data_IF_434814704106
#
_entry.id   IF_434814704106
#
_cell.length_a   1.000
_cell.length_b   1.000
_cell.length_c   1.000
_cell.angle_alpha   90.00
_cell.angle_beta   90.00
_cell.angle_gamma   90.00
#
_symmetry.space_group_name_H-M   'P 1'
#
loop_
_entity.id
_entity.type
_entity.pdbx_description
1 polymer ?
#
# COMPACT_ATOMS: atom_id res chain seq x y z
N UNK A 1 3.61 26.53 -12.61
CA UNK A 1 4.68 26.04 -13.62
C UNK A 1 6.04 26.15 -12.23
N UNK A 2 5.98 25.03 -11.08
CA UNK A 2 7.79 25.19 -11.13
C UNK A 2 7.97 23.63 -11.25
N UNK A 3 8.80 23.39 -12.69
CA UNK A 3 9.43 21.80 -12.76
C UNK A 3 10.65 21.75 -11.45
N UNK A 4 10.27 21.22 -10.09
CA UNK A 4 10.98 20.22 -9.35
C UNK A 4 12.40 20.08 -10.35
N UNK A 5 13.19 20.46 -10.47
CA UNK A 5 14.71 20.30 -10.99
C UNK A 5 15.57 19.37 -10.70
N UNK A 6 15.16 19.12 -9.20
CA UNK A 6 16.01 17.79 -8.14
C UNK A 6 15.15 16.56 -8.38
N UNK A 7 16.05 15.62 -8.77
CA UNK A 7 15.49 14.74 -8.92
C UNK A 7 15.90 13.50 -7.58
N UNK A 8 15.11 13.31 -6.77
CA UNK A 8 14.94 13.14 -5.47
C UNK A 8 15.38 11.44 -5.23
N UNK A 9 15.26 11.09 -6.32
CA UNK A 9 15.00 9.37 -6.32
C UNK A 9 16.37 8.93 -7.22
N UNK A 10 17.38 9.56 -7.38
CA UNK A 10 18.53 9.42 -8.15
C UNK A 10 18.99 8.07 -7.58
N UNK A 11 19.11 6.96 -8.67
CA UNK A 11 20.09 5.98 -8.07
C UNK A 11 19.11 5.14 -6.82
N UNK A 12 18.02 5.28 -6.32
CA UNK A 12 16.90 4.53 -5.66
C UNK A 12 15.64 3.45 -5.86
N UNK A 13 15.50 2.77 -5.35
CA UNK A 13 14.53 1.61 -6.24
C UNK A 13 13.24 1.58 -5.09
N UNK A 14 12.09 1.68 -6.00
CA UNK A 14 10.94 1.97 -5.49
C UNK A 14 10.05 0.65 -5.99
N UNK A 15 9.46 0.50 -5.29
CA UNK A 15 8.36 -0.95 -5.58
C UNK A 15 7.02 0.42 -5.58
N UNK A 16 5.57 0.24 -6.40
CA UNK A 16 4.68 0.59 -6.21
C UNK A 16 3.42 -0.57 -6.24
N UNK A 17 2.69 -1.12 -5.44
CA UNK A 17 1.64 -1.71 -5.14
C UNK A 17 0.26 -1.42 -6.25
N UNK A 18 -0.34 -2.18 -7.01
CA UNK A 18 -1.12 -1.89 -7.65
C UNK A 18 -1.19 -0.88 -8.63
N UNK A 19 -0.17 -0.42 -9.17
CA UNK A 19 0.55 0.65 -10.21
C UNK A 19 0.30 0.53 -11.24
N UNK A 20 -0.65 -0.24 -11.67
CA UNK A 20 -1.13 -0.31 -13.25
C UNK A 20 -2.36 0.34 -13.25
N UNK A 21 -3.31 1.18 -12.50
CA UNK A 21 -4.36 2.13 -12.43
C UNK A 21 -4.46 3.02 -11.52
N UNK A 22 -4.84 3.98 -11.90
CA UNK A 22 -5.77 4.87 -10.87
C UNK A 22 -4.23 5.86 -10.15
N UNK A 23 -4.01 5.74 -8.47
CA UNK A 23 -3.38 6.46 -8.00
C UNK A 23 -2.21 5.71 -7.81
N UNK A 24 -2.10 4.49 -7.79
CA UNK A 24 -0.84 3.71 -7.93
C UNK A 24 0.04 3.87 -9.19
N UNK A 25 -0.50 3.90 -9.90
CA UNK A 25 0.16 4.17 -11.84
C UNK A 25 0.52 5.65 -11.50
N UNK A 26 -0.38 6.31 -10.37
CA UNK A 26 0.31 8.13 -10.87
C UNK A 26 1.58 8.00 -9.64
N UNK A 27 1.43 7.71 -9.07
CA UNK A 27 2.60 7.26 -7.83
C UNK A 27 3.75 7.20 -9.16
N UNK A 28 3.55 5.99 -9.38
CA UNK A 28 4.92 5.50 -9.96
C UNK A 28 5.42 6.46 -11.18
N UNK A 29 4.33 6.46 -11.87
CA UNK A 29 4.35 7.85 -13.02
C UNK A 29 5.51 8.92 -12.12
N UNK A 30 4.93 9.55 -11.44
CA UNK A 30 5.81 10.76 -10.35
C UNK A 30 6.85 10.36 -9.65
N UNK A 31 7.47 9.03 -9.35
CA UNK A 31 8.52 8.31 -8.85
C UNK A 31 9.42 7.98 -9.90
N UNK A 32 9.30 7.79 -10.86
CA UNK A 32 9.95 7.65 -12.06
C UNK A 32 10.36 9.23 -12.69
N UNK A 33 9.39 10.78 -12.81
CA UNK A 33 9.71 11.62 -13.17
C UNK A 33 11.12 11.76 -12.22
N UNK A 34 10.72 11.60 -11.09
CA UNK A 34 12.19 12.09 -9.85
C UNK A 34 13.15 11.05 -9.96
N UNK A 35 13.68 10.31 -11.17
CA UNK A 35 14.98 9.34 -11.11
C UNK A 35 14.89 8.20 -10.96
N UNK A 36 13.58 7.93 -9.82
CA UNK A 36 13.89 6.41 -9.40
C UNK A 36 13.96 5.58 -10.31
N UNK A 37 14.40 3.81 -9.97
CA UNK A 37 13.91 3.00 -10.34
C UNK A 37 12.46 2.17 -9.72
N UNK A 38 11.49 2.27 -11.04
CA UNK A 38 10.31 1.82 -10.21
C UNK A 38 10.34 0.55 -11.20
N UNK A 39 9.82 -0.34 -9.55
CA UNK A 39 9.00 -1.52 -10.55
C UNK A 39 7.84 -1.34 -10.13
N UNK A 40 6.75 -1.94 -10.72
CA UNK A 40 5.30 -1.83 -11.08
C UNK A 40 5.02 -3.37 -10.07
N UNK A 41 4.52 -3.11 -9.19
CA UNK A 41 3.61 -4.69 -8.76
C UNK A 41 2.15 -4.87 -9.16
N UNK A 42 1.70 -5.78 -9.69
CA UNK A 42 0.50 -5.82 -9.80
C UNK A 42 -0.51 -7.39 -10.98
N UNK A 43 -1.22 -7.81 -10.74
CA UNK A 43 -1.79 -9.20 -11.37
C UNK A 43 -1.99 -8.71 -13.03
N UNK A 44 -1.97 -8.15 -14.15
CA UNK A 44 -2.24 -7.99 -15.46
C UNK A 44 -1.24 -7.42 -16.23
N UNK A 45 -0.36 -8.54 -16.65
CA UNK A 45 0.90 -7.76 -17.42
C UNK A 45 0.50 -7.02 -18.58
N UNK A 46 -0.76 -7.16 -19.23
CA UNK A 46 -0.99 -6.38 -20.33
C UNK A 46 -1.08 -4.70 -19.98
N UNK A 47 -1.66 -4.17 -18.60
CA UNK A 47 -1.99 -3.12 -17.85
C UNK A 47 -1.02 -2.40 -17.78
N UNK A 48 0.24 -3.38 -17.28
CA UNK A 48 1.68 -3.02 -16.42
C UNK A 48 2.42 -2.28 -17.74
N UNK A 49 2.21 -3.40 -19.01
CA UNK A 49 2.86 -3.04 -20.44
C UNK A 49 2.82 -2.07 -20.90
N UNK A 50 1.23 -1.69 -20.62
CA UNK A 50 1.16 -0.57 -21.49
C UNK A 50 0.98 0.93 -20.22
N UNK A 51 1.33 0.45 -19.00
CA UNK A 51 1.86 1.71 -18.20
C UNK A 51 3.30 2.32 -18.28
N UNK A 52 4.14 1.28 -18.47
CA UNK A 52 5.08 1.30 -18.79
C UNK A 52 5.53 1.81 -19.95
N UNK A 53 4.65 1.26 -20.88
CA UNK A 53 5.16 2.00 -22.14
C UNK A 53 4.53 3.61 -22.27
N UNK A 54 3.52 4.00 -21.52
CA UNK A 54 3.55 5.22 -20.83
C UNK A 54 4.26 6.21 -20.14
N UNK A 55 5.07 5.35 -19.17
CA UNK A 55 5.85 6.52 -18.36
C UNK A 55 6.95 6.84 -19.38
N UNK A 56 7.57 5.31 -19.88
CA UNK A 56 8.68 5.50 -20.97
C UNK A 56 8.51 6.61 -22.09
N UNK A 57 7.51 6.67 -22.07
CA UNK A 57 7.11 8.00 -23.37
C UNK A 57 7.48 9.47 -22.77
N UNK A 58 7.14 9.21 -21.73
CA UNK A 58 7.30 10.34 -20.81
C UNK A 58 8.84 11.30 -20.24
N UNK A 59 9.53 10.23 -19.49
CA UNK A 59 10.66 10.10 -18.73
C UNK A 59 11.47 9.13 -19.57
N UNK A 60 12.35 10.12 -20.59
CA UNK A 60 13.93 9.71 -21.08
C UNK A 60 14.95 8.62 -20.52
N UNK A 61 14.82 7.77 -20.68
CA UNK A 61 15.75 7.19 -19.95
C UNK A 61 14.80 6.52 -18.29
N UNK A 62 13.68 6.18 -18.81
CA UNK A 62 13.12 5.47 -17.46
C UNK A 62 13.37 4.40 -17.09
N UNK A 63 14.11 3.86 -16.22
CA UNK A 63 14.47 2.41 -15.14
C UNK A 63 12.87 1.93 -14.41
N UNK A 64 11.94 1.36 -15.55
CA UNK A 64 10.60 0.95 -14.75
C UNK A 64 10.23 -0.45 -15.55
N UNK A 65 10.33 -1.53 -14.54
CA UNK A 65 9.89 -2.82 -14.32
C UNK A 65 8.71 -2.93 -14.18
N UNK A 66 8.87 -4.47 -13.91
CA UNK A 66 7.44 -4.91 -13.49
C UNK A 66 7.29 -6.27 -12.81
N UNK A 67 6.93 -6.84 -11.83
CA UNK A 67 6.93 -8.04 -10.83
C UNK A 67 5.32 -8.53 -11.03
N UNK A 68 5.14 -9.68 -10.92
CA UNK A 68 3.75 -10.06 -11.30
C UNK A 68 3.27 -10.75 -10.06
N UNK A 69 2.54 -10.43 -9.41
CA UNK A 69 1.65 -10.99 -8.03
C UNK A 69 0.30 -10.73 -8.06
N UNK A 70 -0.64 -11.57 -7.46
CA UNK A 70 -1.96 -10.97 -6.75
C UNK A 70 -1.47 -11.48 -5.78
N UNK A 71 -1.51 -9.85 -4.96
CA UNK A 71 -1.42 -9.91 -3.70
C UNK A 71 -2.52 -10.08 -2.80
N UNK A 72 -3.45 -11.22 -3.41
CA UNK A 72 -4.54 -12.09 -1.90
C UNK A 72 -3.31 -13.24 -1.91
N UNK A 73 -2.63 -13.78 -2.77
CA UNK A 73 -1.93 -15.23 -3.05
C UNK A 73 -0.64 -14.75 -2.04
N UNK A 74 -0.81 -15.91 -1.06
CA UNK A 74 0.63 -15.28 0.17
C UNK A 74 1.69 -16.14 -1.13
N UNK A 75 1.62 -17.45 -2.19
CA UNK A 75 2.40 -18.08 -2.43
C UNK A 75 3.32 -17.27 -3.71
N UNK A 76 2.04 -16.20 -4.17
CA UNK A 76 2.84 -15.51 -5.33
C UNK A 76 3.74 -14.21 -4.44
N UNK A 77 3.00 -13.42 -3.67
CA UNK A 77 4.22 -12.82 -2.38
C UNK A 77 5.24 -13.25 -2.07
N UNK A 78 5.35 -14.61 -1.91
CA UNK A 78 6.96 -15.57 -1.31
C UNK A 78 7.63 -15.41 -2.54
N UNK A 79 7.05 -16.04 -4.25
CA UNK A 79 7.78 -15.85 -5.19
C UNK A 79 8.28 -14.55 -5.84
N UNK A 80 7.40 -13.52 -5.48
CA UNK A 80 7.61 -12.35 -5.99
C UNK A 80 8.62 -11.77 -4.87
N UNK A 81 9.19 -11.60 -4.00
CA UNK A 81 9.88 -11.60 -2.81
C UNK A 81 11.43 -12.40 -3.17
N UNK A 82 11.09 -13.72 -3.73
CA UNK A 82 12.34 -14.05 -4.15
C UNK A 82 13.04 -13.78 -5.70
N UNK A 83 12.03 -13.05 -6.46
CA UNK A 83 12.48 -12.51 -7.57
C UNK A 83 12.75 -11.37 -7.49
N UNK A 84 12.45 -10.35 -6.23
CA UNK A 84 12.96 -9.00 -6.52
C UNK A 84 14.62 -9.57 -5.71
N UNK A 85 14.46 -10.40 -4.67
CA UNK A 85 15.84 -10.41 -3.96
C UNK A 85 16.65 -11.22 -5.23
N UNK A 86 16.08 -11.93 -6.55
CA UNK A 86 16.94 -12.10 -7.58
C UNK A 86 17.93 -11.06 -8.23
N UNK A 87 17.13 -10.10 -8.28
CA UNK A 87 17.11 -9.07 -9.29
C UNK A 87 17.46 -7.90 -9.06
N UNK A 88 17.43 -7.43 -7.67
CA UNK A 88 17.36 -5.94 -6.92
C UNK A 88 18.30 -6.31 -5.49
N UNK A 89 19.51 -5.57 -5.05
CA UNK A 89 19.79 -5.49 -4.07
C UNK A 89 19.35 -4.52 -3.09
N UNK A 90 18.61 -3.98 -3.26
CA UNK A 90 17.92 -2.69 -2.45
C UNK A 90 16.33 -2.61 -2.40
N UNK A 91 16.00 -1.52 -1.69
CA UNK A 91 14.99 -1.26 -1.54
C UNK A 91 14.70 0.20 -1.30
N UNK A 92 14.41 1.14 -1.60
CA UNK A 92 14.35 2.53 -0.58
C UNK A 92 13.14 3.06 -0.43
N UNK A 93 12.02 2.60 -1.16
CA UNK A 93 10.39 2.71 -1.02
C UNK A 93 9.54 2.06 -1.74
N UNK A 94 9.04 1.19 -0.56
CA UNK A 94 7.88 0.43 -0.37
C UNK A 94 6.18 1.36 -0.62
N UNK A 95 5.86 1.50 -1.68
CA UNK A 95 4.24 2.08 -1.68
C UNK A 95 3.13 0.92 -2.07
N UNK A 96 2.60 0.78 -0.53
CA UNK A 96 1.86 -0.19 -0.74
C UNK A 96 0.24 0.37 -0.80
N UNK A 97 -0.07 0.40 -2.15
CA UNK A 97 -1.23 1.09 -2.66
C UNK A 97 -2.39 -0.10 -2.82
N UNK A 98 -1.79 -1.35 -3.29
CA UNK A 98 -2.90 -2.20 -4.11
C UNK A 98 -4.11 -1.99 -2.98
N UNK A 99 -5.04 -2.28 -3.47
CA UNK A 99 -6.37 -2.72 -2.81
C UNK A 99 -7.32 -2.51 -3.81
N UNK A 100 -9.09 -3.28 -2.77
CA UNK A 100 -9.98 -3.67 -3.16
C UNK A 100 -11.46 -3.34 -2.44
N UNK A 101 -12.28 -3.27 -2.77
CA UNK A 101 -13.67 -3.14 -2.20
C UNK A 101 -14.46 -4.02 -2.43
N UNK A 102 -14.88 -5.30 -1.45
CA UNK A 102 -15.82 -6.02 -2.06
C UNK A 102 -17.05 -6.31 -0.98
N UNK A 103 -18.50 -5.96 -1.77
CA UNK A 103 -19.53 -6.00 -1.27
C UNK A 103 -20.11 -7.18 -0.64
N UNK A 104 -19.69 -8.47 -1.33
CA UNK A 104 -19.97 -9.93 -0.80
C UNK A 104 -18.86 -10.65 -0.10
N UNK A 105 -18.49 -11.15 0.94
CA UNK A 105 -17.76 -12.35 1.63
C UNK A 105 -17.21 -12.83 -0.08
N UNK A 106 -15.98 -12.62 -0.20
CA UNK A 106 -15.27 -13.99 -0.96
C UNK A 106 -14.02 -14.34 -0.23
N UNK A 107 -13.23 -15.15 -0.29
CA UNK A 107 -11.90 -15.67 -0.13
C UNK A 107 -10.94 -15.90 -1.18
N UNK A 108 -9.85 -16.10 -0.57
CA UNK A 108 -8.59 -15.66 -1.73
C UNK A 108 -8.45 -17.46 -1.79
N UNK A 109 -7.18 -17.55 -2.76
CA UNK A 109 -6.78 -19.24 -2.71
C UNK A 109 -6.32 -18.98 -1.48
N UNK A 110 -5.95 -18.96 -0.35
CA UNK A 110 -5.40 -19.04 0.98
C UNK A 110 -6.65 -19.34 2.13
N UNK A 111 -7.84 -19.36 1.71
CA UNK A 111 -9.28 -19.27 2.23
C UNK A 111 -9.45 -18.37 3.31
N UNK A 112 -8.64 -17.09 2.87
CA UNK A 112 -8.51 -16.10 3.84
C UNK A 112 -9.51 -15.27 3.37
N UNK A 113 -10.57 -14.33 3.86
CA UNK A 113 -11.62 -12.81 3.13
C UNK A 113 -10.97 -12.22 2.45
N UNK A 114 -11.51 -12.13 1.26
CA UNK A 114 -11.03 -11.05 0.06
C UNK A 114 -10.35 -10.03 0.30
N UNK A 115 -11.49 -9.50 1.29
CA UNK A 115 -10.72 -7.64 1.31
C UNK A 115 -9.33 -7.68 2.56
N UNK A 116 -9.42 -8.51 3.83
CA UNK A 116 -8.04 -8.31 4.47
C UNK A 116 -6.76 -9.47 3.85
N UNK A 117 -7.31 -10.06 3.01
CA UNK A 117 -5.75 -10.94 2.43
C UNK A 117 -5.53 -10.02 1.16
N UNK A 118 -6.22 -9.20 0.82
CA UNK A 118 -5.76 -7.95 0.13
C UNK A 118 -5.22 -7.04 0.21
N UNK A 119 -5.75 -6.57 1.27
CA UNK A 119 -5.15 -5.05 1.50
C UNK A 119 -4.70 -4.72 2.79
N UNK A 120 -4.89 -6.04 3.52
CA UNK A 120 -3.75 -6.01 4.66
C UNK A 120 -2.72 -6.82 4.85
N UNK A 121 -3.23 -8.19 4.77
CA UNK A 121 -2.23 -9.15 4.83
C UNK A 121 -1.26 -9.68 3.62
N UNK A 122 -1.66 -8.96 2.47
CA UNK A 122 -0.83 -8.60 1.55
C UNK A 122 0.11 -7.64 1.95
N UNK A 123 -0.36 -6.74 2.81
CA UNK A 123 0.62 -5.73 2.74
C UNK A 123 1.91 -5.91 4.03
N UNK A 124 0.86 -6.95 4.89
CA UNK A 124 2.14 -7.22 6.11
C UNK A 124 2.90 -8.28 5.61
N UNK A 125 2.44 -8.88 5.06
CA UNK A 125 3.16 -10.12 4.30
C UNK A 125 4.52 -9.69 3.34
N UNK A 126 4.25 -8.90 2.36
CA UNK A 126 5.15 -8.50 1.18
C UNK A 126 6.03 -7.57 2.02
N UNK A 127 6.06 -6.51 2.88
CA UNK A 127 6.84 -5.63 4.39
C UNK A 127 7.77 -6.52 4.58
N UNK A 128 7.13 -7.46 5.12
CA UNK A 128 7.84 -8.11 6.29
C UNK A 128 9.42 -8.92 5.38
N UNK A 129 8.99 -9.56 3.95
CA UNK A 129 9.95 -10.53 3.74
C UNK A 129 10.35 -9.45 2.83
N UNK A 130 10.51 -8.37 2.51
CA UNK A 130 11.58 -7.28 1.87
C UNK A 130 11.90 -6.33 3.29
N UNK A 131 12.02 -6.12 4.09
CA UNK A 131 12.31 -5.75 5.48
C UNK A 131 13.64 -5.66 5.72
N UNK A 132 14.66 -6.56 5.61
CA UNK A 132 16.05 -6.92 5.64
C UNK A 132 16.81 -6.28 4.56
N UNK A 133 16.40 -6.28 3.71
CA UNK A 133 17.30 -5.40 2.43
C UNK A 133 16.42 -3.49 2.46
N UNK A 134 15.44 -3.41 3.08
CA UNK A 134 14.95 -2.36 3.04
C UNK A 134 15.72 -1.39 4.54
N UNK A 135 16.22 -2.37 5.82
CA UNK A 135 16.67 -1.65 6.46
C UNK A 135 18.18 -2.25 5.78
N UNK A 136 18.88 -2.57 5.17
CA UNK A 136 20.25 -2.42 4.46
C UNK A 136 20.18 -1.43 3.17
N UNK A 137 18.98 -1.16 3.07
CA UNK A 137 18.86 0.40 1.93
C UNK A 137 18.76 1.53 2.73
N UNK A 138 18.74 1.91 3.82
CA UNK A 138 18.65 3.00 4.81
C UNK A 138 18.82 3.87 4.44
N UNK A 139 18.75 5.25 4.54
CA UNK A 139 17.30 5.97 5.00
C UNK A 139 16.55 5.03 3.55
N UNK A 140 15.16 4.58 4.42
CA UNK A 140 14.18 3.76 3.05
C UNK A 140 12.81 4.38 3.88
N UNK A 141 11.67 4.27 3.22
CA UNK A 141 10.24 4.45 3.84
C UNK A 141 9.25 3.57 2.95
N UNK A 142 8.26 3.23 3.82
CA UNK A 142 7.09 2.71 3.85
C UNK A 142 5.81 3.52 3.69
N UNK A 143 5.28 3.77 2.97
CA UNK A 143 4.00 4.18 3.04
C UNK A 143 2.82 3.04 2.61
N UNK A 144 1.66 2.95 3.91
CA UNK A 144 0.45 2.68 3.97
C UNK A 144 -0.30 3.34 3.22
N UNK A 145 -1.45 3.01 2.33
CA UNK A 145 -2.46 3.50 1.65
C UNK A 145 -3.63 3.00 2.84
N UNK A 146 -4.23 3.83 3.61
CA UNK A 146 -5.62 3.70 4.19
C UNK A 146 -6.58 4.16 3.54
N UNK A 147 -7.56 4.49 4.44
CA UNK A 147 -8.95 5.36 4.10
C UNK A 147 -9.54 5.99 5.47
N UNK A 148 -10.51 7.38 4.76
CA UNK A 148 -11.21 7.67 6.57
C UNK A 148 -11.85 6.81 7.01
N UNK A 149 -12.54 5.77 6.01
CA UNK A 149 -13.05 4.40 6.53
C UNK A 149 -12.75 3.59 7.92
N UNK A 150 -11.31 4.14 8.11
CA UNK A 150 -10.25 3.88 9.29
C UNK A 150 -10.95 4.37 10.59
N UNK A 151 -11.72 5.55 10.50
CA UNK A 151 -12.37 6.68 11.76
C UNK A 151 -13.24 6.11 12.17
N UNK A 152 -13.66 5.72 12.04
CA UNK A 152 -15.33 4.13 12.89
C UNK A 152 -15.14 2.90 12.60
N UNK A 153 -14.21 2.62 12.51
CA UNK A 153 -13.89 1.27 12.63
C UNK A 153 -13.06 0.58 13.78
N UNK A 154 -13.62 -0.45 14.07
CA UNK A 154 -12.87 -1.29 14.69
C UNK A 154 -12.13 -2.64 14.68
N UNK A 155 -11.92 -3.98 15.04
CA UNK A 155 -10.84 -4.71 15.16
C UNK A 155 -12.08 -5.63 15.26
N UNK A 156 -12.72 -6.50 15.03
CA UNK A 156 -13.72 -8.05 15.29
C UNK A 156 -12.91 -8.92 15.41
N UNK A 157 -11.87 -9.03 16.33
CA UNK A 157 -11.07 -10.47 16.01
C UNK A 157 -12.10 -11.76 16.40
N UNK A 158 -12.89 -11.63 16.85
CA UNK A 158 -13.97 -12.73 17.20
C UNK A 158 -14.75 -13.65 16.13
N UNK A 159 -14.75 -13.16 14.75
CA UNK A 159 -15.10 -12.99 13.38
C UNK A 159 -14.24 -11.89 12.43
N UNK A 160 -13.29 -12.28 12.65
CA UNK A 160 -12.18 -10.97 11.66
C UNK A 160 -12.36 -11.49 10.20
N UNK A 161 -12.63 -12.63 9.77
CA UNK A 161 -12.90 -13.15 8.58
C UNK A 161 -14.37 -13.09 8.08
N UNK A 162 -15.34 -12.54 9.03
CA UNK A 162 -17.08 -12.00 8.80
C UNK A 162 -17.37 -13.80 8.23
N UNK A 163 -16.76 -14.56 8.49
CA UNK A 163 -17.69 -15.90 8.50
C UNK A 163 -19.02 -15.99 8.99
N UNK A 164 -19.36 -15.18 10.22
CA UNK A 164 -20.28 -15.12 11.22
C UNK A 164 -21.76 -14.16 10.24
N UNK A 165 -21.02 -12.79 10.15
CA UNK A 165 -21.53 -12.19 9.48
C UNK A 165 -20.68 -11.30 8.92
N UNK A 166 -20.55 -11.16 7.73
CA UNK A 166 -19.74 -10.32 6.30
C UNK A 166 -21.06 -8.82 6.43
N UNK A 167 -19.98 -7.73 6.41
CA UNK A 167 -20.57 -6.67 5.46
C UNK A 167 -19.62 -5.80 4.79
N UNK A 168 -19.42 -5.96 3.80
CA UNK A 168 -18.34 -5.22 2.90
C UNK A 168 -17.97 -3.71 3.50
N UNK A 169 -18.48 -2.74 3.66
CA UNK A 169 -18.03 -1.64 4.42
C UNK A 169 -17.79 -1.55 6.11
N UNK A 170 -17.70 -2.85 6.40
CA UNK A 170 -17.26 -3.24 7.62
C UNK A 170 -16.10 -3.81 7.47
N UNK A 171 -15.34 -4.67 6.53
CA UNK A 171 -14.48 -5.27 6.07
C UNK A 171 -13.44 -4.59 5.55
N UNK A 172 -14.09 -3.90 4.64
CA UNK A 172 -13.07 -2.45 4.26
C UNK A 172 -12.58 -1.62 5.00
N UNK A 173 -13.67 -1.21 6.15
CA UNK A 173 -13.24 -0.16 7.26
C UNK A 173 -12.10 -0.75 8.45
N UNK A 174 -12.65 -2.18 8.53
CA UNK A 174 -11.16 -3.01 9.19
C UNK A 174 -10.35 -2.86 8.53
N UNK A 175 -10.14 -3.20 7.01
CA UNK A 175 -8.72 -3.73 6.96
C UNK A 175 -8.28 -2.60 6.53
N UNK A 176 -9.04 -1.38 6.30
CA UNK A 176 -8.12 -0.17 6.55
C UNK A 176 -7.54 0.93 7.45
N UNK A 177 -8.48 0.22 8.96
CA UNK A 177 -7.34 0.45 10.24
C UNK A 177 -7.00 -0.42 10.31
N UNK A 178 -6.48 -1.83 10.01
CA UNK A 178 -5.67 -2.43 10.12
C UNK A 178 -4.10 -1.99 9.92
N UNK A 179 -4.30 -1.47 8.19
CA UNK A 179 -3.22 -0.60 7.71
C UNK A 179 -2.66 0.51 9.20
N UNK A 180 -3.66 1.34 9.41
CA UNK A 180 -3.04 2.35 10.00
C UNK A 180 -2.14 1.71 11.50
N UNK A 181 -2.92 0.56 11.88
CA UNK A 181 -2.59 -0.44 13.38
C UNK A 181 -1.19 -1.03 13.25
N UNK A 182 -1.36 -1.49 11.71
CA UNK A 182 0.21 -2.02 11.00
C UNK A 182 1.45 -0.94 10.81
N UNK A 183 0.91 0.34 10.52
CA UNK A 183 2.07 1.50 10.20
C UNK A 183 2.72 1.53 11.54
N UNK A 184 1.76 1.82 12.82
CA UNK A 184 2.07 2.18 14.47
C UNK A 184 3.30 1.61 14.75
N UNK A 185 2.52 0.11 14.73
CA UNK A 185 3.32 -1.24 15.22
C UNK A 185 4.84 -1.71 14.58
N UNK A 186 4.77 -0.94 13.10
CA UNK A 186 5.83 -1.59 12.23
C UNK A 186 6.71 -0.30 12.61
N UNK A 187 6.47 1.03 12.66
CA UNK A 187 7.02 2.23 13.03
C UNK A 187 8.03 2.47 14.48
N UNK A 188 7.27 1.05 15.10
CA UNK A 188 7.77 1.18 16.50
C UNK A 188 9.09 0.12 16.57
N UNK A 189 8.81 -1.34 15.78
CA UNK A 189 9.45 -2.14 15.23
C UNK A 189 11.21 -1.85 14.83
N UNK A 190 10.62 -0.74 13.62
CA UNK A 190 12.06 -0.14 12.75
C UNK A 190 12.81 1.16 13.51
N UNK A 191 12.92 1.36 15.15
CA UNK A 191 13.33 2.40 15.70
C UNK A 191 14.87 1.96 15.36
N UNK A 192 15.75 3.04 15.03
CA UNK A 192 17.21 2.88 14.96
C UNK A 192 17.66 2.22 13.56
N UNK A 193 16.58 1.98 12.80
CA UNK A 193 17.36 1.26 11.91
C UNK A 193 17.17 1.99 10.82
N UNK A 194 16.91 3.42 10.33
CA UNK A 194 16.97 4.31 9.72
C UNK A 194 15.75 4.05 8.50
N UNK A 195 14.53 3.25 8.92
CA UNK A 195 13.45 3.05 8.04
C UNK A 195 12.10 3.50 8.33
N UNK A 196 11.70 4.44 7.87
CA UNK A 196 9.97 4.99 8.21
C UNK A 196 9.12 4.27 7.47
N UNK A 197 7.74 4.43 8.64
CA UNK A 197 6.64 4.10 8.49
C UNK A 197 5.77 5.07 8.32
N UNK A 198 4.57 5.15 7.41
CA UNK A 198 3.59 6.51 7.33
C UNK A 198 2.34 5.62 7.03
N UNK A 199 1.34 6.25 7.18
CA UNK A 199 0.11 5.98 6.66
C UNK A 199 -0.59 7.20 6.07
N UNK A 200 -1.72 6.68 5.06
CA UNK A 200 -2.08 7.85 4.41
C UNK A 200 -3.60 7.49 3.80
N UNK A 201 -4.15 8.62 3.67
CA UNK A 201 -5.46 8.64 3.20
C UNK A 201 -5.56 9.26 1.62
N UNK A 202 -5.68 8.70 0.35
CA UNK A 202 -5.55 9.40 -1.16
C UNK A 202 -6.85 10.67 -0.81
N UNK A 203 -7.47 10.63 -0.05
CA UNK A 203 -8.87 11.50 -0.40
C UNK A 203 -10.17 10.81 -1.47
N UNK A 204 -11.36 11.13 -1.58
CA UNK A 204 -12.18 10.52 -2.22
C UNK A 204 -11.77 10.22 -3.66
N UNK A 205 -11.44 9.42 -4.22
CA UNK A 205 -10.67 9.11 -5.60
C UNK A 205 -11.64 8.38 -6.42
N UNK A 206 -11.63 9.34 -7.56
CA UNK A 206 -12.69 8.48 -8.82
C UNK A 206 -11.79 7.81 -9.79
N UNK A 207 -11.30 6.28 -8.41
CA UNK A 207 -10.77 5.05 -9.39
C UNK A 207 -11.74 3.95 -9.85
N UNK A 208 -10.97 3.15 -10.16
CA UNK A 208 -11.38 1.62 -10.69
C UNK A 208 -11.73 0.65 -9.42
N UNK A 209 -11.60 1.45 -7.89
CA UNK A 209 -11.85 0.71 -6.77
C UNK A 209 -13.43 -0.26 -7.05
N UNK A 210 -13.50 -0.79 -6.29
CA UNK A 210 -15.11 -1.75 -6.53
C UNK A 210 -15.82 -2.24 -8.34
N UNK A 211 -14.91 -1.88 -9.14
CA UNK A 211 -15.07 -2.80 -10.26
C UNK A 211 -15.54 -4.07 -10.31
N UNK A 212 -15.17 -4.60 -9.57
CA UNK A 212 -15.34 -5.60 -9.07
C UNK A 212 -16.29 -6.50 -8.28
N UNK A 213 -17.42 -5.41 -7.84
CA UNK A 213 -18.85 -5.81 -7.49
C UNK A 213 -19.73 -5.99 -8.78
N UNK A 214 -19.63 -6.32 -9.85
CA UNK A 214 -20.09 -6.18 -10.66
C UNK A 214 -21.42 -4.88 -11.54
N UNK A 215 -22.29 -5.03 -11.70
CA UNK A 215 -23.11 -4.14 -12.17
C UNK A 215 -23.67 -2.51 -10.88
N UNK A 216 -23.85 -3.07 -9.81
CA UNK A 216 -24.03 -2.19 -8.62
C UNK A 216 -23.41 -0.95 -8.82
N UNK A 217 -21.95 -1.12 -8.55
CA UNK A 217 -21.09 -0.09 -8.34
C UNK A 217 -21.25 0.57 -9.85
N UNK A 218 -21.30 0.27 -11.23
CA UNK A 218 -21.28 0.55 -12.00
C UNK A 218 -22.44 1.47 -12.39
N UNK A 219 -23.44 1.21 -11.71
CA UNK A 219 -25.20 2.36 -11.86
C UNK A 219 -24.36 3.53 -11.06
N UNK A 220 -24.06 3.19 -9.69
CA UNK A 220 -23.74 4.45 -8.60
C UNK A 220 -22.70 5.28 -8.81
N UNK A 221 -21.31 4.76 -10.13
CA UNK A 221 -20.45 5.39 -10.44
C UNK A 221 -20.78 7.24 -10.96
N UNK A 222 -21.61 7.59 -11.38
CA UNK A 222 -21.63 8.76 -11.83
C UNK A 222 -22.18 9.71 -10.38
N UNK A 223 -22.63 9.05 -9.87
CA UNK A 223 -23.04 10.29 -8.74
C UNK A 223 -21.58 9.97 -7.25
N UNK A 224 -21.26 9.01 -7.54
CA UNK A 224 -20.00 8.79 -6.93
C UNK A 224 -18.83 10.14 -7.26
N UNK A 225 -18.81 10.37 -8.48
CA UNK A 225 -17.52 11.00 -9.33
C UNK A 225 -17.90 12.45 -8.83
N UNK A 226 -18.99 13.01 -8.92
CA UNK A 226 -19.40 14.27 -8.60
C UNK A 226 -18.52 14.92 -7.33
N UNK A 227 -18.03 14.29 -5.97
CA UNK A 227 -17.05 14.47 -5.35
C UNK A 227 -15.73 14.20 -4.89
N UNK A 228 -15.54 13.65 -6.19
CA UNK A 228 -14.09 12.97 -5.76
C UNK A 228 -13.14 13.66 -6.57
N UNK A 229 -11.61 13.62 -5.77
CA UNK A 229 -10.86 14.15 -6.36
C UNK A 229 -10.50 13.45 -7.35
N UNK A 230 -9.25 13.99 -8.33
CA UNK A 230 -8.58 13.60 -9.60
C UNK A 230 -7.82 12.56 -9.15
N UNK A 231 -7.04 11.91 -10.12
CA UNK A 231 -6.03 11.10 -10.12
C UNK A 231 -4.86 11.59 -9.43
N UNK A 232 -4.41 12.37 -9.89
CA UNK A 232 -3.26 13.05 -9.37
C UNK A 232 -3.53 14.04 -8.01
N UNK A 233 -4.26 14.21 -7.48
CA UNK A 233 -4.72 14.95 -6.27
C UNK A 233 -4.51 13.35 -5.20
N UNK A 234 -5.26 12.31 -5.90
CA UNK A 234 -5.17 11.65 -5.11
C UNK A 234 -3.73 10.93 -4.67
N UNK A 235 -2.67 10.43 -5.74
CA UNK A 235 -1.67 10.29 -5.31
C UNK A 235 -0.63 10.95 -4.79
N UNK A 236 -1.32 12.65 -4.57
CA UNK A 236 -0.11 13.59 -3.88
C UNK A 236 0.79 13.50 -2.90
N UNK A 237 -0.13 12.99 -1.99
CA UNK A 237 0.28 12.77 -0.41
C UNK A 237 1.10 11.29 -0.27
N UNK A 238 0.84 10.48 -1.22
CA UNK A 238 1.75 8.97 -1.74
C UNK A 238 3.40 9.79 -1.96
N UNK A 239 2.99 10.40 -2.89
CA UNK A 239 4.32 11.27 -3.99
C UNK A 239 5.28 11.92 -2.59
N UNK A 240 4.16 12.61 -1.94
CA UNK A 240 5.22 13.52 -1.56
C UNK A 240 5.80 12.72 0.09
N UNK A 241 5.32 11.65 0.61
CA UNK A 241 5.49 10.63 1.42
C UNK A 241 7.02 9.93 0.71
N UNK A 242 6.56 9.32 -0.16
CA UNK A 242 7.80 9.10 -1.08
C UNK A 242 9.70 9.81 -1.05
N UNK A 243 8.66 11.29 -1.90
CA UNK A 243 10.02 11.82 -2.13
C UNK A 243 10.36 13.56 -1.71
N UNK A 244 9.34 13.90 -0.53
CA UNK A 244 9.94 15.25 0.19
C UNK A 244 11.07 15.01 1.21
N UNK A 245 11.96 15.97 1.24
CA UNK A 245 13.04 15.94 2.13
C UNK A 245 12.33 16.35 3.49
N UNK A 246 10.68 17.73 3.53
CA UNK A 246 10.21 17.74 4.93
C UNK A 246 9.47 16.70 5.98
N UNK A 247 9.72 15.36 4.82
CA UNK A 247 9.42 14.32 5.96
C UNK A 247 10.61 13.01 6.41
N UNK A 248 11.41 13.62 6.10
CA UNK A 248 12.59 13.01 6.14
C UNK A 248 13.11 12.40 7.86
N UNK A 249 13.20 11.37 8.07
CA UNK A 249 12.59 10.67 9.71
C UNK A 249 11.74 11.08 10.08
N UNK A 250 10.96 11.27 9.33
CA UNK A 250 9.37 10.98 10.20
C UNK A 250 8.36 9.78 9.44
N UNK A 251 8.42 9.19 10.93
CA UNK A 251 7.80 7.58 10.72
C UNK A 251 6.40 7.80 11.72
N UNK A 252 5.56 6.73 11.73
CA UNK A 252 4.24 6.41 12.32
C UNK A 252 3.39 7.54 12.83
N UNK A 253 3.27 8.44 11.45
CA UNK A 253 1.91 9.13 11.58
C UNK A 253 1.21 8.84 10.14
N UNK A 254 -0.09 9.44 10.50
CA UNK A 254 -1.17 9.46 9.58
C UNK A 254 -1.14 11.03 8.69
N UNK A 255 -1.17 10.56 7.62
CA UNK A 255 -1.32 12.20 6.41
C UNK A 255 -2.44 11.52 5.61
N UNK A 256 -2.82 13.08 5.83
CA UNK A 256 -4.22 13.70 4.78
C UNK A 256 -3.50 14.86 3.69
N UNK A 257 -3.87 15.20 2.67
CA UNK A 257 -3.12 16.27 1.55
C UNK A 257 -1.81 16.50 2.38
N UNK A 258 -0.70 15.97 2.32
CA UNK A 258 0.82 16.24 2.37
C UNK A 258 0.86 16.53 4.30
N UNK A 259 -0.52 16.83 4.82
CA UNK A 259 -0.33 16.83 6.14
C UNK A 259 -0.37 15.99 7.28
N UNK A 260 0.72 16.15 8.66
CA UNK A 260 0.38 14.86 9.36
C UNK A 260 -1.08 15.56 10.23
N UNK A 261 -1.67 14.32 10.62
CA UNK A 261 -2.66 14.33 11.26
C UNK A 261 -3.38 13.45 12.42
N UNK A 262 -3.94 13.20 13.42
CA UNK A 262 -4.22 11.87 14.54
C UNK A 262 -5.27 11.74 13.32
N UNK A 263 -5.02 10.14 13.52
CA UNK A 263 -5.55 9.03 13.43
C UNK A 263 -6.95 8.62 14.26
N UNK A 264 -7.50 7.89 13.93
CA UNK A 264 -8.96 7.40 14.82
C UNK A 264 -8.07 7.07 16.38
N UNK A 265 -9.06 7.21 17.42
CA UNK A 265 -8.68 6.83 18.33
C UNK A 265 -8.38 5.65 18.59
N UNK A 266 -8.75 4.33 18.50
CA UNK A 266 -8.84 3.12 18.63
C UNK A 266 -6.95 2.46 17.42
N UNK A 267 -6.86 3.46 16.71
CA UNK A 267 -5.40 3.37 16.36
C UNK A 267 -4.31 3.24 17.21
N UNK A 268 -4.46 3.96 18.55
CA UNK A 268 -3.52 4.30 19.28
C UNK A 268 -3.47 3.30 20.28
N UNK A 269 -4.16 2.35 20.61
CA UNK A 269 -4.29 1.21 21.42
C UNK A 269 -3.31 0.12 21.06
N UNK A 270 -1.95 0.19 21.96
CA UNK A 270 -0.98 -0.66 21.32
C UNK A 270 -1.27 -2.01 22.03
N UNK A 271 -2.26 -2.62 22.39
CA UNK A 271 -2.74 -4.08 22.72
C UNK A 271 -2.92 -4.49 21.61
N UNK A 272 -4.40 -3.55 20.88
CA UNK A 272 -4.61 -3.90 19.60
C UNK A 272 -3.76 -4.27 18.25
N UNK A 273 -3.30 -2.86 18.18
CA UNK A 273 -1.87 -3.18 17.19
C UNK A 273 -0.97 -4.66 17.84
N UNK A 274 -0.38 -5.11 18.84
CA UNK A 274 0.47 -6.03 18.81
C UNK A 274 -0.64 -7.14 18.60
N UNK A 275 -1.96 -7.36 18.89
CA UNK A 275 -2.97 -8.50 18.67
C UNK A 275 -3.13 -8.60 16.98
N UNK A 276 -3.12 -7.40 16.40
CA UNK A 276 -3.46 -7.78 14.97
C UNK A 276 -1.98 -8.22 14.40
N UNK A 277 -0.97 -7.85 15.02
CA UNK A 277 0.44 -8.11 14.38
C UNK A 277 0.51 -10.05 14.24
N UNK A 278 0.25 -10.39 15.74
CA UNK A 278 0.23 -11.48 16.01
C UNK A 278 -0.70 -12.53 14.99
N UNK A 279 -2.04 -11.94 15.42
CA UNK A 279 -2.73 -13.30 13.72
C UNK A 279 -2.49 -12.79 12.85
N UNK A 280 -1.91 -11.60 12.44
CA UNK A 280 -1.24 -11.50 11.25
C UNK A 280 0.45 -12.11 10.47
N UNK A 281 0.75 -12.13 11.12
CA UNK A 281 1.86 -13.90 11.72
C UNK A 281 1.21 -14.80 11.60
N UNK A 282 0.48 -15.25 11.99
CA UNK A 282 -0.41 -16.28 12.27
C UNK A 282 -0.98 -17.01 10.70
N UNK A 283 -1.64 -16.09 10.69
CA UNK A 283 -2.50 -15.92 9.36
C UNK A 283 -1.29 -15.89 7.63
N UNK A 284 -0.81 -15.99 8.07
CA UNK A 284 0.94 -15.78 6.90
C UNK A 284 1.40 -16.39 6.99
N UNK A 285 2.05 -17.51 7.82
CA UNK A 285 3.14 -18.54 8.29
C UNK A 285 4.25 -17.77 8.68
N UNK A 286 4.39 -16.82 8.40
CA UNK A 286 5.35 -15.89 8.86
C UNK A 286 5.96 -16.31 10.12
N UNK A 287 7.12 -16.76 10.15
CA UNK A 287 8.02 -17.28 11.39
C UNK A 287 8.60 -15.99 12.02
N UNK A 288 7.98 -16.21 13.52
CA UNK A 288 8.33 -14.97 14.24
C UNK A 288 9.31 -14.16 13.93
N UNK A 289 9.58 -13.07 13.33
CA UNK A 289 11.08 -12.35 12.89
C UNK A 289 11.52 -12.00 14.25
N UNK A 290 12.78 -12.25 14.90
CA UNK A 290 13.31 -11.93 16.28
C UNK A 290 12.76 -10.21 16.41
N UNK A 291 12.48 -9.97 17.40
CA UNK A 291 12.74 -8.36 17.34
C UNK A 291 13.82 -8.21 17.28
N UNK A 292 14.00 -7.04 16.40
CA UNK A 292 15.20 -6.33 16.41
C UNK A 292 16.30 -5.69 17.57
#
# INVERSE_FOLDING_TARGET
MTAHKDKYLEGKVCIVTGATSGIGKETARALAHQGGTVILLGHNPDKAAATIGEIKREVDAAKVDYLLADLSSQAEIYQLAEEFANRYDRLDVLVNNAGAFFLWRQESVDGIEMTFALNHLGYFLLTNLLLDTMIASAPARIINVSSGSHLRSTMNFDDLQGRRKYSGPKAYGQSKLANVLFTYELAWRLEGTGVTVNALHPGFVATTMGSNNGWVVRALRPLMNLRALSVPEGAETAIYLATSPEVEGVTGKYFIRCKAVPSSSYSYDAAVAKRLWRVSEEMTGLSQIPAV
#
